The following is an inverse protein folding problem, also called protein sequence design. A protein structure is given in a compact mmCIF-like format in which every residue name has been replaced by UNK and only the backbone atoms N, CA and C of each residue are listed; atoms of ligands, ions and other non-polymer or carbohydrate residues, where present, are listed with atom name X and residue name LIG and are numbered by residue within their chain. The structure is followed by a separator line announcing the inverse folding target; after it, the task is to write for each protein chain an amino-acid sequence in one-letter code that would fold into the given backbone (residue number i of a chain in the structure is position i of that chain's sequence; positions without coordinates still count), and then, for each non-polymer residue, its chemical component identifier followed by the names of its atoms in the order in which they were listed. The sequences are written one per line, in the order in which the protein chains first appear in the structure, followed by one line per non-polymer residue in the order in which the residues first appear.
data_IF_590055358821
#
_entry.id   IF_590055358821
#
_cell.length_a   1.000
_cell.length_b   1.000
_cell.length_c   1.000
_cell.angle_alpha   90.00
_cell.angle_beta   90.00
_cell.angle_gamma   90.00
#
_symmetry.space_group_name_H-M   'P 1'
#
loop_
_entity.id
_entity.type
_entity.pdbx_description
1 polymer ?
#
# COMPACT_ATOMS: atom_id res chain seq x y z
N UNK A 1 -48.93 -44.10 -12.34
CA UNK A 1 -48.28 -45.23 -13.28
C UNK A 1 -47.50 -45.60 -12.96
N UNK A 2 -46.88 -46.95 -12.18
CA UNK A 2 -45.57 -47.04 -11.95
C UNK A 2 -45.35 -48.37 -12.90
N UNK A 3 -44.21 -48.47 -13.70
CA UNK A 3 -44.11 -49.59 -14.08
C UNK A 3 -42.43 -49.66 -13.97
N UNK A 4 -41.67 -51.03 -12.62
CA UNK A 4 -42.07 -52.15 -12.68
C UNK A 4 -40.85 -52.68 -13.78
N UNK A 5 -39.40 -52.10 -13.52
CA UNK A 5 -38.40 -53.14 -14.18
C UNK A 5 -37.34 -52.56 -13.45
N UNK A 6 -36.72 -53.03 -12.31
CA UNK A 6 -35.77 -53.60 -11.46
C UNK A 6 -34.50 -54.02 -12.13
N UNK A 7 -33.92 -53.15 -12.98
CA UNK A 7 -32.13 -53.74 -13.18
C UNK A 7 -30.93 -52.43 -13.07
N UNK A 8 -30.53 -52.94 -12.38
CA UNK A 8 -29.71 -51.76 -11.54
C UNK A 8 -28.04 -51.13 -12.59
N UNK A 9 -27.82 -50.24 -12.74
CA UNK A 9 -26.90 -49.77 -13.81
C UNK A 9 -26.31 -48.88 -13.07
N UNK A 10 -24.90 -49.43 -12.45
CA UNK A 10 -23.70 -48.91 -11.93
C UNK A 10 -23.24 -47.80 -13.48
N UNK A 11 -23.51 -46.69 -12.84
CA UNK A 11 -22.50 -45.52 -13.57
C UNK A 11 -21.09 -45.67 -12.54
N UNK A 12 -20.03 -45.61 -12.86
CA UNK A 12 -18.68 -45.80 -12.92
C UNK A 12 -18.11 -44.25 -13.34
N UNK A 13 -17.44 -43.80 -12.22
CA UNK A 13 -16.02 -42.91 -12.84
C UNK A 13 -16.72 -41.54 -13.07
N UNK A 14 -15.90 -40.48 -12.65
CA UNK A 14 -14.76 -40.05 -11.98
C UNK A 14 -14.58 -39.04 -11.08
N UNK A 15 -14.56 -39.54 -9.13
CA UNK A 15 -14.23 -38.60 -8.45
C UNK A 15 -12.46 -38.34 -8.42
N UNK A 16 -12.12 -37.13 -8.59
CA UNK A 16 -10.86 -36.30 -8.84
C UNK A 16 -10.39 -36.63 -7.60
N UNK A 17 -9.65 -37.36 -7.33
CA UNK A 17 -9.19 -37.77 -5.84
C UNK A 17 -7.52 -36.51 -6.00
N UNK A 18 -7.82 -35.37 -5.05
CA UNK A 18 -6.93 -34.41 -4.85
C UNK A 18 -5.91 -34.95 -3.93
N UNK A 19 -4.67 -35.73 -4.04
CA UNK A 19 -3.68 -35.95 -3.86
C UNK A 19 -3.38 -35.56 -2.31
N UNK A 20 -3.65 -35.40 -1.20
CA UNK A 20 -2.78 -35.35 -0.11
C UNK A 20 -1.04 -35.42 -0.13
N UNK A 21 -0.76 -34.52 0.11
CA UNK A 21 0.73 -34.29 0.25
C UNK A 21 0.80 -34.58 2.00
N UNK A 22 0.69 -35.56 2.33
CA UNK A 22 2.19 -35.89 3.38
C UNK A 22 2.13 -35.14 4.67
N UNK A 23 2.06 -35.57 5.81
CA UNK A 23 2.07 -34.79 6.83
C UNK A 23 3.67 -35.41 7.85
N UNK A 24 4.86 -34.80 7.30
CA UNK A 24 6.00 -35.32 7.57
C UNK A 24 5.67 -34.57 9.63
N UNK A 25 5.99 -35.68 10.40
CA UNK A 25 6.11 -35.15 11.69
C UNK A 25 7.13 -35.35 12.15
N UNK A 26 7.85 -34.03 12.67
CA UNK A 26 8.71 -33.78 12.95
C UNK A 26 8.84 -33.60 14.51
N UNK A 27 9.19 -34.30 15.10
CA UNK A 27 9.64 -34.79 16.80
C UNK A 27 10.83 -33.97 16.90
N UNK A 28 10.35 -32.84 17.28
CA UNK A 28 11.53 -32.04 18.45
C UNK A 28 11.47 -32.18 19.54
N UNK A 29 12.51 -33.28 20.38
CA UNK A 29 13.24 -33.42 21.09
C UNK A 29 13.15 -32.30 22.36
N UNK A 30 12.41 -32.12 23.56
CA UNK A 30 12.87 -31.06 24.09
C UNK A 30 14.32 -31.02 25.17
N UNK A 31 14.88 -30.32 24.84
CA UNK A 31 16.60 -29.98 26.11
C UNK A 31 16.46 -29.19 26.90
N UNK A 32 16.07 -29.45 28.01
CA UNK A 32 16.24 -28.50 28.84
C UNK A 32 17.58 -28.06 29.26
N UNK A 33 17.69 -26.72 29.80
CA UNK A 33 18.83 -26.44 30.93
C UNK A 33 20.30 -27.06 31.34
N UNK A 34 21.48 -25.81 30.86
CA UNK A 34 22.29 -26.11 31.93
C UNK A 34 23.18 -23.91 31.57
N UNK A 35 23.49 -23.34 32.79
CA UNK A 35 23.41 -22.32 33.05
C UNK A 35 24.74 -21.74 32.68
N UNK A 36 24.94 -20.08 33.24
CA UNK A 36 26.30 -19.29 33.79
C UNK A 36 27.22 -19.39 32.68
N UNK A 37 27.51 -17.13 32.26
CA UNK A 37 27.96 -16.74 33.08
C UNK A 37 28.07 -15.32 32.38
N UNK A 38 27.71 -14.44 33.07
CA UNK A 38 27.86 -12.86 33.20
C UNK A 38 29.06 -12.13 32.55
N UNK A 39 28.98 -11.55 31.63
CA UNK A 39 30.17 -10.35 31.34
C UNK A 39 29.18 -9.07 31.81
N UNK A 40 30.06 -8.10 32.86
CA UNK A 40 29.75 -6.61 32.73
C UNK A 40 30.90 -6.36 31.87
N UNK A 41 29.87 -5.46 31.39
CA UNK A 41 30.87 -4.14 30.40
C UNK A 41 30.27 -3.50 31.15
N UNK A 42 30.79 -2.74 32.03
CA UNK A 42 30.73 -1.01 32.73
C UNK A 42 31.45 0.15 31.64
N UNK A 43 30.67 0.98 31.18
CA UNK A 43 31.36 2.42 31.19
C UNK A 43 32.26 2.60 30.39
N UNK A 44 31.87 3.60 29.72
CA UNK A 44 32.66 5.20 29.49
C UNK A 44 31.45 6.41 28.57
N UNK A 45 30.93 6.92 29.59
CA UNK A 45 31.61 8.21 29.81
C UNK A 45 31.38 9.40 29.11
N UNK A 46 29.69 10.08 29.19
CA UNK A 46 29.80 11.38 28.13
C UNK A 46 30.44 12.26 28.47
N UNK A 47 31.57 13.03 27.59
CA UNK A 47 31.96 14.08 27.71
C UNK A 47 31.01 15.25 27.20
N UNK A 48 30.90 16.44 27.83
CA UNK A 48 29.91 17.59 26.90
C UNK A 48 31.65 18.39 26.36
N UNK A 49 31.71 18.96 25.07
CA UNK A 49 32.48 19.80 24.68
C UNK A 49 32.23 20.51 23.14
N UNK A 50 31.16 21.03 22.85
CA UNK A 50 31.89 22.17 21.80
C UNK A 50 31.55 22.08 20.21
N UNK A 51 30.45 23.07 19.85
CA UNK A 51 30.10 23.75 18.55
C UNK A 51 31.33 23.03 17.74
N UNK A 52 31.06 22.34 16.60
CA UNK A 52 31.57 22.03 15.29
C UNK A 52 30.61 21.91 13.90
N UNK A 53 30.02 22.48 13.21
CA UNK A 53 28.71 21.69 12.47
C UNK A 53 29.59 21.02 11.75
N UNK A 54 29.12 20.17 11.74
CA UNK A 54 29.36 19.21 10.19
C UNK A 54 28.29 18.00 10.25
N UNK A 55 27.45 18.34 9.23
CA UNK A 55 26.77 16.84 9.16
C UNK A 55 27.40 15.81 8.45
N UNK A 56 27.29 14.46 9.40
CA UNK A 56 27.91 13.36 9.27
C UNK A 56 26.82 12.42 8.44
N UNK A 57 26.88 12.68 7.02
CA UNK A 57 26.24 11.98 6.06
C UNK A 57 26.09 10.44 6.68
N UNK A 58 25.71 9.51 7.13
CA UNK A 58 26.29 8.20 7.31
C UNK A 58 25.77 6.99 8.17
N UNK A 59 25.20 7.37 8.89
CA UNK A 59 24.28 6.45 9.67
C UNK A 59 22.84 6.91 10.10
N UNK A 60 21.68 5.43 9.77
CA UNK A 60 20.39 5.94 9.82
C UNK A 60 19.72 5.92 11.45
N UNK A 61 19.25 7.07 11.76
CA UNK A 61 19.09 7.59 13.33
C UNK A 61 17.86 6.64 13.42
N UNK A 62 18.05 5.95 14.89
CA UNK A 62 17.00 5.01 15.46
C UNK A 62 15.94 5.70 15.28
N UNK A 63 14.44 4.75 14.75
CA UNK A 63 13.09 5.41 14.66
C UNK A 63 13.05 6.30 13.34
N UNK A 64 14.35 6.64 12.64
CA UNK A 64 13.80 7.37 10.94
C UNK A 64 14.45 6.55 10.19
N UNK A 65 13.52 6.59 8.74
CA UNK A 65 13.81 5.80 7.84
C UNK A 65 14.28 7.10 6.65
N UNK A 66 14.84 6.95 6.06
CA UNK A 66 15.06 8.19 4.84
C UNK A 66 15.53 7.23 3.56
N UNK A 67 14.83 6.37 3.23
CA UNK A 67 15.09 5.56 1.73
C UNK A 67 16.39 5.39 1.83
N UNK A 68 17.55 5.22 2.40
CA UNK A 68 18.75 4.43 2.51
C UNK A 68 19.13 3.10 2.39
N UNK A 69 17.79 2.48 2.61
CA UNK A 69 17.72 0.90 2.68
C UNK A 69 16.78 0.70 2.29
N UNK A 70 16.07 -0.28 1.69
CA UNK A 70 15.26 -0.55 1.01
C UNK A 70 14.07 -1.63 2.68
N UNK A 71 15.05 -2.19 3.43
CA UNK A 71 14.41 -2.32 4.76
C UNK A 71 14.19 -2.32 5.83
N UNK A 72 13.74 -1.49 6.63
CA UNK A 72 13.81 -0.94 8.45
C UNK A 72 12.91 -1.54 9.05
N UNK A 73 13.38 -1.68 10.48
CA UNK A 73 12.66 -2.33 11.75
C UNK A 73 12.76 -1.29 13.00
N UNK A 74 12.07 -1.33 12.92
CA UNK A 74 11.83 -0.34 14.71
C UNK A 74 10.89 -0.75 15.49
N UNK A 75 10.84 -0.76 16.93
CA UNK A 75 10.22 -0.49 17.99
C UNK A 75 9.86 0.69 18.30
N UNK A 76 8.16 0.86 18.18
CA UNK A 76 7.66 1.73 18.60
C UNK A 76 7.36 2.95 17.90
N UNK A 77 7.65 4.45 18.00
CA UNK A 77 7.16 5.44 16.98
C UNK A 77 8.55 5.17 15.58
N UNK A 78 7.91 5.11 14.33
CA UNK A 78 8.81 5.54 13.49
C UNK A 78 8.75 6.50 12.53
N UNK A 79 9.37 7.56 12.36
CA UNK A 79 9.68 8.20 11.33
C UNK A 79 10.07 8.17 9.75
N UNK A 80 9.15 8.25 9.05
CA UNK A 80 9.56 8.39 7.49
C UNK A 80 9.55 9.34 7.02
N UNK A 81 10.68 9.84 5.87
CA UNK A 81 10.72 11.04 5.57
C UNK A 81 11.92 10.86 4.41
N UNK A 82 11.21 12.07 3.05
CA UNK A 82 12.64 11.82 2.18
C UNK A 82 13.75 12.92 2.84
N UNK A 83 14.87 12.01 2.55
CA UNK A 83 15.95 12.86 2.93
C UNK A 83 16.14 14.16 2.39
N UNK A 84 17.13 15.12 3.03
CA UNK A 84 17.47 16.46 2.08
C UNK A 84 18.33 16.47 1.06
N UNK A 85 19.18 15.39 1.25
CA UNK A 85 20.05 15.10 0.21
C UNK A 85 18.88 14.68 -1.21
N UNK A 86 18.29 13.98 -1.13
CA UNK A 86 17.49 13.72 -2.43
C UNK A 86 16.34 14.73 -2.53
N UNK A 87 16.09 15.18 -1.96
CA UNK A 87 15.27 16.60 -2.22
C UNK A 87 16.37 17.62 -2.94
N UNK A 88 17.44 17.94 -2.39
CA UNK A 88 18.47 18.85 -3.22
C UNK A 88 18.99 18.13 -4.80
N UNK A 89 19.25 16.69 -4.87
CA UNK A 89 19.50 16.04 -6.12
C UNK A 89 18.67 15.95 -7.02
N UNK A 90 17.27 15.85 -6.40
CA UNK A 90 15.81 15.99 -7.69
C UNK A 90 15.78 17.53 -8.36
N UNK A 91 16.21 17.92 -7.40
CA UNK A 91 15.47 19.88 -7.46
C UNK A 91 14.30 20.36 -7.96
N UNK A 92 14.01 20.44 -9.06
CA UNK A 92 12.72 21.39 -9.32
C UNK A 92 11.96 19.94 -9.71
N UNK A 93 11.74 18.66 -9.64
CA UNK A 93 11.08 17.46 -9.52
C UNK A 93 10.43 17.03 -8.23
N UNK A 94 11.17 18.08 -7.02
CA UNK A 94 10.66 17.60 -5.48
C UNK A 94 10.15 18.94 -5.37
N UNK A 95 10.09 20.17 -5.96
CA UNK A 95 9.30 21.14 -5.48
C UNK A 95 7.88 21.07 -5.49
N UNK A 96 7.41 19.79 -5.89
CA UNK A 96 5.92 19.60 -5.63
C UNK A 96 5.51 19.03 -4.67
N UNK A 97 6.04 18.41 -4.10
CA UNK A 97 6.10 17.49 -2.83
C UNK A 97 5.06 17.41 -1.58
N UNK A 98 3.85 17.29 -1.63
CA UNK A 98 3.15 17.50 -0.76
C UNK A 98 2.65 16.90 0.45
N UNK A 99 3.79 15.62 1.04
CA UNK A 99 3.66 15.32 2.00
C UNK A 99 5.20 15.60 2.50
N UNK A 100 5.82 15.90 3.78
CA UNK A 100 6.51 15.89 4.16
C UNK A 100 7.51 14.64 5.09
N UNK A 101 6.45 14.44 5.83
CA UNK A 101 6.90 13.13 6.48
C UNK A 101 5.61 12.44 7.30
N UNK A 102 5.47 11.00 7.56
CA UNK A 102 4.95 10.15 7.68
C UNK A 102 5.36 9.80 9.12
N UNK A 103 4.86 9.92 10.45
CA UNK A 103 4.89 9.41 11.62
C UNK A 103 3.84 7.83 12.24
N UNK A 104 5.08 6.86 11.82
CA UNK A 104 4.13 5.88 11.98
C UNK A 104 4.15 5.32 13.35
N UNK A 105 2.79 4.55 13.97
CA UNK A 105 2.81 4.08 15.23
C UNK A 105 2.02 3.08 15.38
N UNK A 106 2.17 1.37 15.96
CA UNK A 106 1.97 0.57 16.44
C UNK A 106 0.12 1.00 16.70
N UNK A 107 -0.89 0.56 16.48
CA UNK A 107 -2.42 1.20 17.03
C UNK A 107 -2.83 -0.48 17.48
N UNK A 108 -3.03 -0.34 18.44
CA UNK A 108 -3.98 -1.30 19.57
C UNK A 108 -5.65 -1.72 19.08
N UNK A 109 -5.68 -2.72 19.16
CA UNK A 109 -6.85 -3.16 18.78
C UNK A 109 -7.17 -4.28 19.88
N UNK A 110 -8.62 -4.47 19.82
CA UNK A 110 -8.99 -5.45 21.25
C UNK A 110 -8.94 -6.84 20.54
N UNK A 111 -9.10 -7.08 18.99
CA UNK A 111 -8.84 -8.36 18.34
C UNK A 111 -7.18 -8.56 18.32
N UNK A 112 -7.15 -10.15 18.61
CA UNK A 112 -6.01 -10.44 18.61
C UNK A 112 -5.24 -11.06 17.01
N UNK A 113 -6.78 -11.28 15.74
CA UNK A 113 -6.73 -11.95 14.93
C UNK A 113 -6.00 -10.94 13.73
N UNK A 114 -5.77 -9.12 13.49
CA UNK A 114 -5.68 -8.30 12.73
C UNK A 114 -4.42 -7.33 13.83
N UNK A 115 -3.45 -6.69 13.03
CA UNK A 115 -2.56 -5.74 13.43
C UNK A 115 -2.92 -4.24 13.00
N UNK A 116 -2.58 -3.21 13.50
CA UNK A 116 -2.87 -2.23 13.02
C UNK A 116 -1.60 -1.05 13.12
N UNK A 117 -1.56 -0.62 11.86
CA UNK A 117 -0.33 0.62 12.16
C UNK A 117 -1.14 2.46 11.57
N UNK A 118 -0.84 3.06 12.43
CA UNK A 118 -1.67 4.63 12.36
C UNK A 118 -0.21 5.43 11.73
N UNK A 119 -0.35 5.83 10.99
CA UNK A 119 0.53 7.09 10.20
C UNK A 119 0.26 8.42 9.99
N UNK A 120 0.60 9.04 10.98
CA UNK A 120 0.34 10.45 11.01
C UNK A 120 1.16 12.07 10.17
N UNK A 121 -0.08 12.08 9.13
CA UNK A 121 0.58 12.79 7.75
C UNK A 121 0.80 14.13 8.30
N UNK A 122 2.36 14.63 8.43
CA UNK A 122 2.95 16.31 8.00
C UNK A 122 2.61 16.67 6.85
N UNK A 123 1.59 17.43 5.87
CA UNK A 123 1.39 18.09 4.74
C UNK A 123 2.63 19.45 4.57
N UNK A 124 3.10 19.12 3.55
CA UNK A 124 3.87 20.50 3.01
C UNK A 124 2.84 21.51 2.31
N UNK A 125 2.90 22.68 3.19
CA UNK A 125 2.22 23.95 2.52
C UNK A 125 0.77 23.80 2.94
N UNK A 126 0.27 23.85 1.55
CA UNK A 126 -1.43 23.27 1.44
C UNK A 126 -1.73 22.34 0.60
N UNK A 127 -0.41 21.07 0.57
CA UNK A 127 -0.07 20.57 0.63
C UNK A 127 -1.88 19.66 0.84
N UNK A 128 -2.36 19.30 1.92
CA UNK A 128 -3.57 18.47 1.89
C UNK A 128 -4.51 18.97 0.77
N UNK A 129 -4.94 20.46 1.08
CA UNK A 129 -6.08 21.08 0.03
C UNK A 129 -5.66 20.68 -1.37
N UNK A 130 -4.24 20.63 -1.99
CA UNK A 130 -4.67 19.82 -2.97
C UNK A 130 -4.28 18.56 -3.52
N UNK A 131 -4.96 17.55 -2.53
CA UNK A 131 -4.71 16.58 -2.69
C UNK A 131 -5.74 16.27 -2.47
N UNK A 132 -7.38 16.71 -1.64
CA UNK A 132 -8.82 16.60 -1.50
C UNK A 132 -8.77 17.28 -3.01
N UNK A 133 -8.11 17.85 -3.47
CA UNK A 133 -8.77 17.99 -5.47
C UNK A 133 -8.97 16.18 -5.61
N UNK A 134 -10.77 16.64 -6.25
CA UNK A 134 -10.54 14.75 -6.95
C UNK A 134 -9.59 15.23 -8.09
N UNK A 135 -9.46 13.55 -8.42
CA UNK A 135 -8.77 13.10 -9.50
C UNK A 135 -9.16 13.99 -10.61
N UNK A 136 -10.54 13.83 -11.29
CA UNK A 136 -11.37 14.44 -12.16
C UNK A 136 -12.67 15.04 -11.94
N UNK A 137 -13.07 15.84 -12.28
CA UNK A 137 -14.13 16.62 -12.53
C UNK A 137 -15.01 15.31 -13.20
N UNK A 138 -16.68 15.65 -12.85
CA UNK A 138 -17.89 14.99 -13.27
C UNK A 138 -17.55 15.20 -14.86
N UNK A 139 -17.20 16.39 -15.69
CA UNK A 139 -17.26 16.53 -16.62
C UNK A 139 -16.64 16.00 -17.35
N UNK A 140 -14.98 15.77 -16.89
CA UNK A 140 -14.21 15.27 -17.67
C UNK A 140 -14.44 13.62 -17.17
N UNK A 141 -15.08 13.19 -16.40
CA UNK A 141 -15.61 12.05 -15.83
C UNK A 141 -16.67 11.65 -17.58
N UNK A 142 -17.76 12.58 -17.53
CA UNK A 142 -18.57 12.21 -19.01
C UNK A 142 -18.03 12.12 -20.28
N UNK A 143 -17.18 13.16 -21.07
CA UNK A 143 -16.17 13.22 -21.51
C UNK A 143 -15.10 11.91 -22.12
N UNK A 144 -14.77 11.05 -20.45
CA UNK A 144 -14.26 10.18 -20.65
C UNK A 144 -14.82 8.90 -21.12
N UNK A 145 -15.92 9.08 -20.66
CA UNK A 145 -17.22 7.65 -20.47
C UNK A 145 -17.51 7.81 -22.46
N UNK A 146 -17.83 8.98 -22.79
CA UNK A 146 -18.45 9.18 -24.00
C UNK A 146 -16.69 8.30 -25.18
N UNK A 147 -15.78 9.16 -24.49
CA UNK A 147 -14.35 8.77 -25.70
C UNK A 147 -14.28 7.30 -25.33
N UNK A 148 -14.36 6.81 -24.31
CA UNK A 148 -14.34 4.97 -24.15
C UNK A 148 -15.25 4.43 -24.91
N UNK A 149 -16.67 5.04 -24.92
CA UNK A 149 -18.16 4.70 -25.84
C UNK A 149 -17.40 4.29 -26.82
N UNK A 150 -16.94 5.74 -27.76
CA UNK A 150 -16.59 5.52 -29.07
C UNK A 150 -15.19 4.76 -29.44
N UNK A 151 -14.35 4.96 -28.66
CA UNK A 151 -13.35 3.99 -29.03
C UNK A 151 -13.70 2.55 -28.94
N UNK A 152 -14.88 1.77 -28.30
CA UNK A 152 -15.30 0.96 -28.40
C UNK A 152 -16.20 0.30 -29.49
N UNK A 153 -16.91 1.45 -29.70
CA UNK A 153 -17.70 1.49 -31.00
C UNK A 153 -16.88 1.35 -32.15
N UNK A 154 -15.66 1.59 -32.34
CA UNK A 154 -14.68 2.06 -33.42
C UNK A 154 -14.23 0.75 -33.69
N UNK A 155 -13.47 0.22 -32.73
CA UNK A 155 -12.52 -1.16 -32.46
C UNK A 155 -13.78 -2.45 -32.81
N UNK A 156 -15.12 -2.75 -32.28
CA UNK A 156 -15.67 -3.76 -32.54
C UNK A 156 -16.68 -3.48 -33.85
N UNK A 157 -17.25 -2.27 -34.42
CA UNK A 157 -17.59 -2.05 -35.32
C UNK A 157 -17.45 -1.29 -36.46
N UNK A 158 -16.31 -0.49 -36.26
CA UNK A 158 -15.94 0.63 -37.13
C UNK A 158 -16.73 1.60 -37.72
N UNK A 159 -17.20 1.72 -36.25
CA UNK A 159 -18.25 3.43 -36.29
C UNK A 159 -18.37 3.87 -35.19
N UNK A 160 -18.90 5.27 -34.93
CA UNK A 160 -18.36 6.15 -33.68
C UNK A 160 -19.50 6.62 -33.34
N UNK A 161 -21.00 5.83 -33.85
CA UNK A 161 -22.33 5.85 -32.75
C UNK A 161 -23.23 4.51 -32.45
N UNK A 162 -23.76 5.07 -31.52
CA UNK A 162 -24.63 3.35 -31.53
C UNK A 162 -25.32 3.06 -32.29
N UNK A 163 -26.50 4.32 -32.57
CA UNK A 163 -26.83 3.83 -33.92
C UNK A 163 -26.58 3.58 -34.78
N UNK A 164 -25.28 4.13 -35.91
CA UNK A 164 -25.17 3.14 -36.56
C UNK A 164 -24.24 1.77 -36.54
N UNK A 165 -23.71 1.42 -35.29
CA UNK A 165 -23.84 0.28 -34.98
C UNK A 165 -25.10 -1.01 -34.42
N UNK A 166 -26.08 -0.35 -34.18
CA UNK A 166 -27.16 -1.37 -34.33
C UNK A 166 -27.80 -1.37 -35.73
N UNK A 167 -27.54 -0.49 -36.61
CA UNK A 167 -27.91 -0.22 -37.82
C UNK A 167 -27.18 -1.65 -39.19
N UNK A 168 -26.15 -2.15 -38.30
CA UNK A 168 -25.47 -2.64 -39.02
C UNK A 168 -25.16 -4.06 -38.58
N UNK A 169 -25.19 -4.13 -36.88
CA UNK A 169 -25.00 -5.39 -36.37
C UNK A 169 -26.57 -5.76 -35.38
N UNK A 170 -26.89 -6.69 -35.03
CA UNK A 170 -27.81 -7.14 -34.07
C UNK A 170 -27.76 -6.64 -32.77
N UNK A 171 -28.77 -6.23 -32.64
CA UNK A 171 -29.00 -5.15 -31.36
C UNK A 171 -28.72 -5.58 -29.93
N UNK A 172 -28.40 -6.35 -29.87
CA UNK A 172 -28.28 -7.42 -28.34
C UNK A 172 -26.65 -7.43 -28.56
N UNK A 173 -26.14 -7.51 -29.21
CA UNK A 173 -24.62 -7.58 -28.97
C UNK A 173 -24.06 -6.04 -29.48
N UNK A 174 -24.55 -5.12 -29.71
CA UNK A 174 -23.83 -3.88 -29.32
C UNK A 174 -24.45 -3.23 -28.21
N UNK A 175 -25.60 -3.94 -27.62
CA UNK A 175 -25.89 -3.33 -26.31
C UNK A 175 -24.79 -3.82 -25.10
N UNK A 176 -24.14 -5.03 -24.92
CA UNK A 176 -23.47 -5.95 -24.09
C UNK A 176 -22.35 -4.94 -24.71
N UNK A 177 -21.57 -4.60 -25.95
CA UNK A 177 -20.43 -3.76 -26.07
C UNK A 177 -20.69 -2.25 -25.14
N UNK A 178 -21.99 -1.53 -25.25
CA UNK A 178 -22.24 -0.69 -24.87
C UNK A 178 -22.37 -0.73 -23.33
N UNK A 179 -22.71 -1.62 -22.89
CA UNK A 179 -23.07 -2.25 -21.53
C UNK A 179 -21.10 -2.02 -20.87
N UNK A 180 -20.40 -2.86 -21.59
CA UNK A 180 -18.86 -3.57 -21.26
C UNK A 180 -18.53 -2.05 -21.32
N UNK A 181 -18.18 -0.76 -22.01
CA UNK A 181 -18.20 0.28 -21.87
C UNK A 181 -18.07 1.36 -21.01
N UNK A 182 -19.41 1.17 -19.81
CA UNK A 182 -19.81 1.95 -19.46
C UNK A 182 -18.62 1.62 -17.97
N UNK A 183 -18.17 3.42 -18.04
CA UNK A 183 -17.35 3.68 -16.97
C UNK A 183 -17.91 3.81 -15.30
N UNK A 184 -19.29 3.72 -15.28
CA UNK A 184 -19.73 3.77 -13.89
C UNK A 184 -20.16 5.33 -13.31
N UNK A 185 -21.10 4.81 -12.15
CA UNK A 185 -21.14 6.52 -12.22
C UNK A 185 -20.28 7.11 -11.70
N UNK A 186 -20.12 8.97 -11.40
CA UNK A 186 -19.28 9.38 -11.27
C UNK A 186 -18.98 9.58 -9.88
N UNK A 187 -17.87 9.22 -9.20
CA UNK A 187 -17.54 9.29 -8.09
C UNK A 187 -16.30 10.53 -7.51
N UNK A 188 -16.52 10.93 -6.93
CA UNK A 188 -15.39 12.12 -6.53
C UNK A 188 -14.24 10.94 -5.58
N UNK A 189 -13.23 10.82 -6.53
CA UNK A 189 -12.12 9.95 -5.95
C UNK A 189 -11.17 10.66 -6.00
N UNK A 190 -9.81 11.31 -4.76
CA UNK A 190 -8.56 11.75 -5.06
C UNK A 190 -7.46 10.77 -5.76
N UNK A 191 -6.53 11.60 -6.03
CA UNK A 191 -5.68 11.06 -6.74
C UNK A 191 -4.18 10.05 -5.40
N UNK A 192 -4.52 10.75 -4.36
CA UNK A 192 -3.59 10.13 -3.27
C UNK A 192 -4.64 8.86 -2.65
N UNK A 193 -4.80 7.79 -2.93
CA UNK A 193 -5.14 6.87 -2.22
C UNK A 193 -6.06 6.61 -0.87
N UNK A 194 -5.18 7.12 0.16
CA UNK A 194 -5.72 7.02 1.03
C UNK A 194 -6.31 8.26 1.51
N UNK A 195 -6.92 9.64 1.16
CA UNK A 195 -7.34 10.19 1.34
C UNK A 195 -9.33 9.14 0.72
N UNK A 196 -9.31 8.29 0.14
CA UNK A 196 -10.22 7.20 -0.60
C UNK A 196 -10.70 6.67 0.79
N UNK A 197 -9.88 6.05 1.61
CA UNK A 197 -10.10 5.43 2.81
C UNK A 197 -11.48 5.42 3.69
N UNK A 198 -11.66 4.57 4.19
CA UNK A 198 -13.09 4.42 5.31
C UNK A 198 -13.00 5.15 6.34
N UNK A 199 -13.91 6.07 6.79
CA UNK A 199 -14.15 6.85 7.98
C UNK A 199 -13.05 6.02 9.35
N UNK A 200 -12.26 6.25 9.87
CA UNK A 200 -11.87 6.21 10.62
C UNK A 200 -12.75 5.60 12.27
N UNK A 201 -13.75 6.27 11.93
CA UNK A 201 -15.01 5.85 13.08
C UNK A 201 -15.75 4.69 12.91
N UNK A 202 -15.63 4.37 11.46
CA UNK A 202 -16.04 2.95 11.18
C UNK A 202 -15.30 1.40 11.55
N UNK A 203 -13.70 2.10 11.90
CA UNK A 203 -13.12 1.20 12.71
C UNK A 203 -13.71 0.51 14.03
N UNK A 204 -14.65 -0.69 13.95
CA UNK A 204 -14.38 -1.82 14.93
C UNK A 204 -13.19 -2.25 15.74
N UNK A 205 -12.52 -2.15 16.74
CA UNK A 205 -11.46 -2.01 17.21
C UNK A 205 -11.88 -3.87 18.07
N UNK A 206 -12.59 -4.24 18.00
CA UNK A 206 -13.24 -5.52 18.40
C UNK A 206 -13.28 -6.56 17.34
N UNK A 207 -13.31 -6.18 15.92
CA UNK A 207 -13.87 -7.29 14.86
C UNK A 207 -13.39 -6.55 13.55
N UNK A 208 -12.12 -5.74 13.78
CA UNK A 208 -11.86 -5.32 12.76
C UNK A 208 -11.40 -5.41 11.47
N UNK A 209 -12.04 -4.85 10.54
CA UNK A 209 -11.72 -5.44 9.25
C UNK A 209 -10.66 -5.21 8.32
N UNK A 210 -9.81 -6.08 7.61
CA UNK A 210 -8.55 -5.51 6.89
C UNK A 210 -8.91 -4.58 5.82
N UNK A 211 -7.92 -3.43 5.83
CA UNK A 211 -8.31 -2.24 4.93
C UNK A 211 -7.45 -0.90 5.62
N UNK A 212 -8.27 0.20 4.96
CA UNK A 212 -7.64 1.68 5.19
C UNK A 212 -8.49 2.46 5.74
N UNK A 213 -8.31 3.36 6.85
CA UNK A 213 -8.63 4.18 7.46
C UNK A 213 -8.59 5.69 7.40
N UNK A 214 -9.42 6.60 7.60
CA UNK A 214 -8.85 7.85 7.23
C UNK A 214 -9.38 8.90 8.74
N UNK A 215 -8.70 9.37 9.43
CA UNK A 215 -9.70 10.25 10.48
C UNK A 215 -9.98 11.53 9.46
N UNK A 216 -11.31 12.27 10.61
CA UNK A 216 -11.95 13.04 9.70
C UNK A 216 -11.50 14.51 9.30
N UNK A 217 -10.03 14.68 9.61
CA UNK A 217 -9.48 15.58 9.22
C UNK A 217 -8.50 15.30 8.46
N UNK A 218 -8.06 14.07 7.96
CA UNK A 218 -7.09 13.83 7.27
C UNK A 218 -6.28 13.70 7.88
N UNK A 219 -5.28 13.76 8.33
CA UNK A 219 -3.93 13.83 8.65
C UNK A 219 -3.89 12.24 9.59
N UNK A 220 -4.88 11.71 9.68
CA UNK A 220 -4.32 10.25 10.41
C UNK A 220 -4.42 9.03 9.53
N UNK A 221 -3.91 8.87 8.56
CA UNK A 221 -4.51 6.92 8.04
C UNK A 221 -3.72 5.69 9.20
N UNK A 222 -4.93 5.10 9.08
CA UNK A 222 -4.75 3.91 9.83
C UNK A 222 -4.81 2.56 8.96
N UNK A 223 -3.70 1.71 8.90
CA UNK A 223 -3.59 0.78 7.89
C UNK A 223 -4.23 -1.00 9.15
N UNK A 224 -4.98 -1.44 8.78
CA UNK A 224 -5.17 -2.77 9.68
C UNK A 224 -4.94 -4.02 8.43
N UNK A 225 -4.03 -4.91 8.84
CA UNK A 225 -3.38 -5.46 7.65
C UNK A 225 -3.47 -7.18 9.05
N UNK A 226 -3.38 -8.36 8.09
CA UNK A 226 -2.43 -9.16 9.29
C UNK A 226 -1.50 -9.01 9.75
N UNK A 227 -1.10 -9.59 11.03
CA UNK A 227 -0.31 -9.41 11.82
C UNK A 227 1.08 -9.73 11.04
N UNK A 228 2.29 -8.95 10.95
CA UNK A 228 3.88 -9.35 10.60
C UNK A 228 4.03 -10.68 11.48
N UNK A 229 5.16 -11.33 11.01
CA UNK A 229 5.54 -12.29 11.43
C UNK A 229 6.96 -11.58 12.27
N UNK A 230 7.57 -11.35 10.98
CA UNK A 230 9.02 -10.35 11.38
C UNK A 230 8.70 -8.68 10.84
N UNK A 231 9.86 -8.36 11.01
CA UNK A 231 10.30 -7.21 10.44
C UNK A 231 10.30 -6.89 8.93
N UNK A 232 11.01 -8.35 8.59
CA UNK A 232 11.10 -8.32 7.21
C UNK A 232 9.85 -8.90 6.64
N UNK A 233 8.73 -9.49 6.85
CA UNK A 233 7.31 -9.93 6.61
C UNK A 233 6.88 -9.15 5.39
N UNK A 234 7.31 -9.65 4.12
CA UNK A 234 6.60 -8.81 2.77
C UNK A 234 5.26 -9.34 2.03
N UNK A 235 4.72 -10.64 2.56
CA UNK A 235 3.83 -11.09 2.24
C UNK A 235 2.32 -10.22 3.11
N UNK A 236 3.04 -9.27 4.22
CA UNK A 236 1.85 -8.87 5.35
C UNK A 236 1.95 -7.03 5.07
N UNK A 237 2.08 -6.63 4.24
CA UNK A 237 1.99 -4.99 3.99
C UNK A 237 0.79 -4.00 3.15
N UNK A 238 1.17 -2.84 3.69
CA UNK A 238 0.38 -2.14 2.86
C UNK A 238 1.61 -0.98 2.11
N UNK A 239 1.15 -0.17 1.15
CA UNK A 239 2.12 0.96 0.82
C UNK A 239 0.79 2.12 1.02
N UNK A 240 2.10 2.89 1.13
CA UNK A 240 1.98 4.35 0.91
C UNK A 240 3.29 5.51 0.00
N UNK A 241 2.33 5.97 -0.51
CA UNK A 241 3.43 6.69 -1.51
C UNK A 241 3.14 8.15 -0.37
N UNK A 242 4.52 9.26 -0.83
CA UNK A 242 4.89 10.62 -0.95
C UNK A 242 4.89 10.80 -2.15
N UNK A 243 2.92 11.87 -2.27
CA UNK A 243 2.79 12.77 -3.29
C UNK A 243 3.61 13.85 -3.99
N UNK A 244 3.56 13.55 -5.18
CA UNK A 244 4.38 15.36 -6.02
C UNK A 244 3.30 15.31 -6.79
N UNK A 245 3.04 17.21 -6.94
CA UNK A 245 2.17 17.62 -8.21
C UNK A 245 3.16 18.01 -9.28
N UNK A 246 3.29 17.44 -10.54
CA UNK A 246 4.52 17.87 -11.52
C UNK A 246 3.40 17.82 -12.28
N UNK A 247 3.22 18.72 -13.53
CA UNK A 247 2.37 19.13 -14.73
C UNK A 247 0.95 18.97 -14.80
N UNK A 248 0.61 19.47 -13.35
CA UNK A 248 -0.70 19.51 -12.82
C UNK A 248 -1.51 18.17 -12.58
N UNK A 249 -0.58 17.50 -12.34
CA UNK A 249 -0.84 15.99 -11.55
C UNK A 249 -0.10 15.58 -10.45
N UNK A 250 -1.50 14.55 -10.06
CA UNK A 250 -0.60 13.99 -8.67
C UNK A 250 0.02 12.92 -8.81
N UNK A 251 1.65 12.70 -8.44
CA UNK A 251 2.56 11.43 -9.17
C UNK A 251 3.06 11.08 -7.49
N UNK A 252 3.38 9.64 -7.54
CA UNK A 252 3.89 9.28 -6.68
C UNK A 252 5.49 9.51 -6.59
N UNK A 253 6.26 10.11 -5.78
CA UNK A 253 7.39 10.37 -5.64
C UNK A 253 8.41 9.47 -5.10
N UNK A 254 7.72 9.31 -4.12
CA UNK A 254 9.13 8.05 -3.41
C UNK A 254 7.41 7.18 -2.61
N UNK A 255 7.54 5.64 -2.33
CA UNK A 255 6.79 4.70 -1.70
C UNK A 255 7.56 4.10 -0.68
N UNK A 256 6.86 3.45 0.72
CA UNK A 256 7.10 2.32 1.02
C UNK A 256 6.21 1.54 1.40
N UNK A 257 6.39 -0.11 1.62
CA UNK A 257 5.69 -0.71 2.53
C UNK A 257 6.10 -0.98 3.77
N UNK A 258 4.50 -1.30 4.63
CA UNK A 258 4.86 -0.99 5.86
C UNK A 258 4.03 -2.58 6.63
N UNK A 259 5.09 -2.90 7.01
CA UNK A 259 4.22 -4.04 8.42
C UNK A 259 4.26 -3.58 9.99
N UNK A 260 3.03 -4.28 10.44
CA UNK A 260 3.13 -4.05 11.75
C UNK A 260 3.20 -5.94 12.38
N UNK A 261 4.29 -6.16 13.62
CA UNK A 261 3.97 -7.19 14.63
C UNK A 261 2.97 -7.23 15.45
N UNK A 262 2.58 -8.36 16.30
CA UNK A 262 1.63 -8.08 17.44
C UNK A 262 2.08 -7.40 18.54
N UNK A 263 3.70 -7.29 18.41
CA UNK A 263 4.13 -6.33 19.94
C UNK A 263 4.71 -4.74 19.10
N UNK A 264 3.95 -4.79 18.78
CA UNK A 264 3.92 -3.25 18.13
C UNK A 264 5.58 -3.16 17.45
N UNK A 265 6.29 -4.10 16.66
CA UNK A 265 7.06 -3.87 15.46
C UNK A 265 6.95 -3.20 14.97
N UNK A 266 7.54 -2.33 13.98
CA UNK A 266 7.39 -1.81 12.84
C UNK A 266 8.22 -2.21 11.53
N UNK A 267 7.63 -2.80 10.85
CA UNK A 267 8.64 -3.29 9.51
C UNK A 267 8.64 -2.32 8.16
N UNK A 268 9.51 -1.60 7.43
CA UNK A 268 9.47 -1.20 6.01
C UNK A 268 10.14 -2.10 5.41
N UNK A 269 9.36 -3.01 3.70
CA UNK A 269 9.66 -4.06 3.82
C UNK A 269 10.94 -3.82 2.17
N UNK A 270 9.66 -2.52 1.79
CA UNK A 270 10.14 -2.09 0.26
C UNK A 270 10.34 -0.73 0.32
N UNK A 271 11.30 0.30 -0.17
CA UNK A 271 11.28 1.25 -0.11
C UNK A 271 11.83 2.32 -1.77
N UNK A 272 10.79 2.74 -2.49
CA UNK A 272 11.02 3.09 -3.96
C UNK A 272 11.09 4.80 -3.92
N UNK A 273 12.12 5.14 -5.02
CA UNK A 273 12.11 6.87 -5.14
C UNK A 273 11.78 6.37 -7.13
N UNK A 274 10.74 7.17 -7.08
CA UNK A 274 10.50 7.17 -8.50
C UNK A 274 11.87 8.12 -9.01
N UNK A 275 12.39 7.38 -10.42
CA UNK A 275 13.74 8.16 -11.24
C UNK A 275 14.82 8.38 -10.21
N UNK A 276 15.29 8.06 -8.99
CA UNK A 276 16.14 8.65 -8.82
C UNK A 276 16.94 7.38 -7.67
N UNK A 277 18.32 7.15 -7.76
CA UNK A 277 18.72 5.90 -6.85
C UNK A 277 19.99 6.30 -6.22
N UNK A 278 20.89 5.47 -5.82
CA UNK A 278 22.04 5.99 -4.98
C UNK A 278 23.28 5.35 -5.52
N UNK A 279 24.07 6.28 -5.62
CA UNK A 279 25.29 5.66 -6.61
C UNK A 279 26.22 5.09 -5.47
N UNK A 280 27.39 4.64 -5.96
CA UNK A 280 28.35 3.58 -5.01
C UNK A 280 28.94 4.85 -4.09
N UNK A 281 28.85 6.05 -4.13
CA UNK A 281 29.70 7.00 -3.40
C UNK A 281 28.00 6.98 -2.09
N UNK A 282 27.37 6.55 -2.42
CA UNK A 282 25.80 6.93 -1.75
C UNK A 282 25.47 8.07 -1.78
N UNK A 283 25.60 8.66 -2.96
CA UNK A 283 24.89 10.16 -3.56
C UNK A 283 23.68 9.90 -4.33
N UNK A 284 22.28 10.65 -4.10
CA UNK A 284 21.20 10.51 -4.90
C UNK A 284 21.97 11.00 -6.39
N UNK A 285 21.34 10.36 -7.14
CA UNK A 285 21.49 10.51 -8.76
C UNK A 285 20.02 10.78 -8.90
N UNK A 286 19.65 11.09 -10.70
CA UNK A 286 18.49 11.27 -10.86
C UNK A 286 19.01 9.85 -12.22
N UNK A 287 17.87 8.57 -12.49
CA UNK A 287 17.84 8.03 -13.04
C UNK A 287 17.96 8.12 -14.96
#
# INVERSE_FOLDING_TARGET
MIDENGTEAETENVEVAKKSPSKKKLIFAATTLAAVTGLVLAGCSAVPSGNGGGSSEGEPQRGVFEFQTNAYGSEGELTIRIPEALIKAAGSDADGLLVGQLTAKARELDSSKFCAVSLAIDYRGDGLDALDEPSMTEKEHSEHAKSELEFQLRREFGVSTVEEAKAQNPAEWVDEIVAGADIGEYEAKHDWAPLNASPVADLDTSDPQSGEYISDDSKTVTFVQQCATSPNDDETTDAIGFPVQTGGKIKTFASIEINVMKNGTLGIMEAEVTDYARDSNGDWIGG
#
